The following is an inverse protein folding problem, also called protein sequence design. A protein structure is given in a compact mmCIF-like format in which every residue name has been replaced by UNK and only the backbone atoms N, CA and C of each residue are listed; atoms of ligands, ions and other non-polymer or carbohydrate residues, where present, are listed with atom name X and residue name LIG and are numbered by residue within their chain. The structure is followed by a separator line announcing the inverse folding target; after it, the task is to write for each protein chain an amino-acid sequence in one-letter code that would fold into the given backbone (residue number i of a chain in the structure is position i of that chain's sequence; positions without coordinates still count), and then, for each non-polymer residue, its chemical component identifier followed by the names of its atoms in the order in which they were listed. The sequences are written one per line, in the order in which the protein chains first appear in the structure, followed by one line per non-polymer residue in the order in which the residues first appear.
data_IF_798915207838
#
_entry.id   IF_798915207838
#
_cell.length_a   1.000
_cell.length_b   1.000
_cell.length_c   1.000
_cell.angle_alpha   90.00
_cell.angle_beta   90.00
_cell.angle_gamma   90.00
#
_symmetry.space_group_name_H-M   'P 1'
#
loop_
_entity.id
_entity.type
_entity.pdbx_description
1 polymer ?
#
# COMPACT_ATOMS: atom_id res chain seq x y z
N UNK A 1 24.07 -6.28 17.17
CA UNK A 1 23.56 -6.47 15.73
C UNK A 1 23.09 -7.46 15.85
N UNK A 2 21.45 -7.65 15.52
CA UNK A 2 20.82 -9.08 15.32
C UNK A 2 20.52 -9.26 13.67
N UNK A 3 21.08 -9.91 12.87
CA UNK A 3 20.86 -10.56 11.71
C UNK A 3 19.34 -11.35 12.01
N UNK A 4 18.46 -10.94 10.97
CA UNK A 4 17.17 -12.24 10.48
C UNK A 4 17.39 -12.48 9.42
N UNK A 5 18.63 -13.49 9.14
CA UNK A 5 18.56 -14.03 8.28
C UNK A 5 17.27 -14.95 7.65
N UNK A 6 16.94 -14.42 6.48
CA UNK A 6 16.43 -15.03 5.23
C UNK A 6 15.00 -16.12 5.76
N UNK A 7 14.04 -16.42 5.05
CA UNK A 7 12.90 -16.95 4.86
C UNK A 7 11.47 -16.76 4.27
N UNK A 8 11.36 -16.22 2.94
CA UNK A 8 10.63 -17.32 1.73
C UNK A 8 8.88 -16.40 2.46
N UNK A 9 8.69 -15.33 2.79
CA UNK A 9 7.35 -15.21 3.23
C UNK A 9 6.62 -14.75 2.01
N UNK A 10 6.38 -16.27 1.24
CA UNK A 10 4.94 -15.99 1.04
C UNK A 10 3.95 -15.31 1.53
N UNK A 11 3.66 -14.20 1.43
CA UNK A 11 2.66 -13.41 1.60
C UNK A 11 1.30 -14.09 1.85
N UNK A 12 1.00 -15.32 2.61
CA UNK A 12 -0.49 -16.14 2.44
C UNK A 12 -1.44 -15.50 2.69
N UNK A 13 -1.71 -13.83 1.90
CA UNK A 13 -3.09 -13.28 1.08
C UNK A 13 -3.17 -13.63 0.11
N UNK A 14 -4.19 -14.82 -0.13
CA UNK A 14 -4.03 -14.75 -2.03
C UNK A 14 -4.74 -13.90 -2.76
N UNK A 15 -4.75 -12.21 -2.73
CA UNK A 15 -4.93 -11.07 -3.88
C UNK A 15 -4.35 -11.32 -4.82
N UNK A 16 -5.13 -12.33 -6.18
CA UNK A 16 -5.33 -11.56 -7.28
C UNK A 16 -5.56 -10.09 -8.05
N UNK A 17 -4.48 -9.57 -8.56
CA UNK A 17 -4.77 -8.15 -8.54
C UNK A 17 -5.33 -8.15 -9.86
N UNK A 18 -5.61 -9.42 -10.51
CA UNK A 18 -6.27 -9.50 -11.89
C UNK A 18 -7.84 -10.79 -11.73
N UNK A 19 -8.85 -10.09 -11.39
CA UNK A 19 -9.76 -11.07 -11.27
C UNK A 19 -10.93 -10.22 -10.73
N UNK A 20 -12.15 -9.56 -11.25
CA UNK A 20 -13.46 -9.33 -11.35
C UNK A 20 -13.83 -10.38 -10.49
N UNK A 21 -13.88 -10.44 -9.52
CA UNK A 21 -14.52 -11.18 -8.36
C UNK A 21 -15.22 -10.55 -7.28
N UNK A 22 -16.13 -10.66 -6.35
CA UNK A 22 -16.27 -9.83 -5.05
C UNK A 22 -15.13 -9.85 -4.67
N UNK A 23 -14.92 -8.31 -4.34
CA UNK A 23 -13.89 -7.99 -3.73
C UNK A 23 -13.45 -8.43 -1.61
N UNK A 24 -12.94 -9.45 -1.38
CA UNK A 24 -12.27 -9.76 -0.33
C UNK A 24 -11.99 -8.48 0.35
N UNK A 25 -12.69 -7.25 1.14
CA UNK A 25 -11.94 -6.18 1.75
C UNK A 25 -11.63 -6.57 2.83
N UNK A 26 -10.51 -6.51 3.40
CA UNK A 26 -10.10 -6.51 4.83
C UNK A 26 -9.96 -5.40 5.65
N UNK A 27 -10.19 -5.44 6.98
CA UNK A 27 -10.00 -4.04 8.01
C UNK A 27 -8.65 -4.28 7.85
N UNK A 28 -8.31 -2.98 8.41
CA UNK A 28 -6.68 -3.11 9.00
C UNK A 28 -7.01 -1.42 10.08
N UNK A 29 -6.61 -2.10 11.06
CA UNK A 29 -6.09 -0.99 11.82
C UNK A 29 -4.67 -0.55 12.46
N UNK A 30 -4.34 0.72 12.11
CA UNK A 30 -2.86 1.48 12.16
C UNK A 30 -2.71 2.04 13.07
N UNK A 31 -1.95 1.80 13.84
CA UNK A 31 -1.41 3.42 15.43
C UNK A 31 -0.77 4.52 14.40
N UNK A 32 -0.93 5.89 14.84
CA UNK A 32 -0.49 6.59 13.44
C UNK A 32 -0.34 8.36 14.67
N UNK A 33 0.84 9.01 13.89
CA UNK A 33 0.88 10.29 15.04
C UNK A 33 -0.04 10.69 14.51
N UNK A 34 -0.98 11.89 16.11
CA UNK A 34 -2.29 12.40 15.81
C UNK A 34 -2.13 13.22 14.56
N UNK A 35 -1.17 14.21 14.57
CA UNK A 35 -0.78 15.07 13.44
C UNK A 35 -1.44 14.68 12.22
N UNK A 36 -1.18 13.15 11.79
CA UNK A 36 -1.34 12.84 10.21
C UNK A 36 -2.72 12.54 9.90
N UNK A 37 -3.27 12.03 11.55
CA UNK A 37 -4.77 12.15 11.28
C UNK A 37 -5.40 12.88 10.93
N UNK A 38 -5.36 14.27 11.56
CA UNK A 38 -5.47 15.60 11.62
C UNK A 38 -5.51 16.00 9.87
N UNK A 39 -4.42 15.57 9.24
CA UNK A 39 -4.00 15.88 7.93
C UNK A 39 -4.97 15.39 6.60
N UNK A 40 -5.14 14.36 7.09
CA UNK A 40 -6.17 12.82 6.31
C UNK A 40 -7.46 13.88 6.94
N UNK A 41 -7.71 14.41 7.83
CA UNK A 41 -8.90 14.97 8.01
C UNK A 41 -9.47 16.01 7.04
N UNK A 42 -8.67 16.67 7.41
CA UNK A 42 -8.48 18.08 6.47
C UNK A 42 -8.30 17.82 5.00
N UNK A 43 -8.46 16.85 4.78
CA UNK A 43 -8.42 16.08 3.11
C UNK A 43 -9.43 15.39 2.74
N UNK A 44 -10.15 15.21 4.15
CA UNK A 44 -11.64 15.00 3.71
C UNK A 44 -12.18 15.79 3.74
N UNK A 45 -12.50 17.11 4.91
CA UNK A 45 -13.11 18.20 5.02
C UNK A 45 -13.39 19.19 3.88
N UNK A 46 -11.85 19.45 2.93
CA UNK A 46 -11.57 20.05 1.81
C UNK A 46 -12.28 19.28 0.79
N UNK A 47 -13.35 18.24 0.66
CA UNK A 47 -13.59 17.21 -0.26
C UNK A 47 -12.53 16.74 -1.17
N UNK A 48 -11.68 16.97 -1.30
CA UNK A 48 -10.41 16.00 -1.65
C UNK A 48 -10.32 14.65 -2.22
N UNK A 49 -10.78 13.83 -1.31
CA UNK A 49 -11.06 12.42 -1.01
C UNK A 49 -12.65 12.45 -0.18
N UNK A 50 -13.14 11.87 -0.54
CA UNK A 50 -14.51 11.10 0.10
C UNK A 50 -14.50 10.29 1.82
N UNK A 51 -13.37 9.51 1.90
CA UNK A 51 -13.28 8.97 3.17
C UNK A 51 -11.83 9.14 3.62
N UNK A 52 -11.81 9.00 4.85
CA UNK A 52 -10.04 8.43 5.44
C UNK A 52 -9.83 7.78 4.28
N UNK A 53 -10.86 6.45 4.85
CA UNK A 53 -10.40 5.33 3.88
C UNK A 53 -9.93 5.20 2.54
N UNK A 54 -10.54 5.98 2.33
CA UNK A 54 -10.30 6.12 0.03
C UNK A 54 -8.86 6.85 0.14
N UNK A 55 -8.85 7.77 0.92
CA UNK A 55 -7.44 8.61 1.05
C UNK A 55 -6.40 7.78 1.43
N UNK A 56 -6.07 6.72 2.55
CA UNK A 56 -5.02 5.79 2.88
C UNK A 56 -5.33 4.70 1.71
N UNK A 57 -6.23 4.59 1.00
CA UNK A 57 -6.01 3.47 -0.03
C UNK A 57 -5.96 4.04 -1.38
N UNK A 58 -5.98 4.92 -1.49
CA UNK A 58 -5.30 5.70 -2.82
C UNK A 58 -3.39 5.69 -2.33
N UNK A 59 -3.38 6.30 -1.22
CA UNK A 59 -1.76 6.26 -0.68
C UNK A 59 -1.30 5.32 -0.62
N UNK A 60 -1.84 4.16 -0.26
CA UNK A 60 -0.90 2.94 -0.76
C UNK A 60 -0.95 2.27 -1.94
N UNK A 61 -2.13 2.60 -2.75
CA UNK A 61 -2.12 1.71 -4.53
C UNK A 61 -1.01 2.94 -4.72
N UNK A 62 -0.72 4.16 -4.59
CA UNK A 62 0.30 4.97 -5.43
C UNK A 62 1.76 4.00 -5.26
N UNK A 63 1.87 3.56 -3.72
CA UNK A 63 3.31 3.56 -3.17
C UNK A 63 3.17 2.06 -3.91
N UNK A 64 2.69 1.00 -3.51
CA UNK A 64 2.60 0.02 -4.34
C UNK A 64 3.12 0.27 -6.03
N UNK A 65 2.80 0.89 -6.75
CA UNK A 65 2.43 0.95 -7.78
C UNK A 65 4.31 1.72 -8.15
N UNK A 66 4.12 2.52 -7.62
CA UNK A 66 5.91 2.96 -7.73
C UNK A 66 6.66 2.31 -7.10
N UNK A 67 6.86 1.10 -6.03
CA UNK A 67 7.83 0.35 -5.83
C UNK A 67 7.82 -0.83 -6.90
N UNK A 68 6.58 -0.90 -7.49
CA UNK A 68 7.11 -2.16 -8.23
C UNK A 68 7.76 -1.65 -9.40
N UNK A 69 7.48 -0.47 -10.30
CA UNK A 69 7.59 0.29 -10.91
C UNK A 69 9.38 0.22 -11.12
N UNK A 70 9.74 0.82 -9.83
CA UNK A 70 11.20 0.93 -9.49
C UNK A 70 11.82 -0.41 -9.81
N UNK A 71 11.61 -1.32 -9.32
CA UNK A 71 11.71 -2.79 -8.96
C UNK A 71 11.98 -3.32 -10.17
N UNK A 72 10.97 -3.27 -11.59
CA UNK A 72 11.14 -3.78 -12.98
C UNK A 72 11.96 -3.13 -13.79
N UNK A 73 11.93 -1.62 -13.67
CA UNK A 73 13.07 -0.81 -14.11
C UNK A 73 14.85 -0.90 -13.62
N UNK A 74 14.73 -1.56 -12.38
CA UNK A 74 15.80 -1.95 -12.06
C UNK A 74 16.37 -3.56 -12.30
N UNK A 75 15.43 -4.65 -12.99
CA UNK A 75 15.53 -5.36 -13.22
C UNK A 75 16.27 -5.79 -15.07
N UNK A 76 15.27 -4.92 -15.80
CA UNK A 76 15.60 -4.74 -16.71
C UNK A 76 17.15 -3.61 -17.11
N UNK A 77 17.47 -3.13 -16.58
CA UNK A 77 18.67 -2.97 -16.54
C UNK A 77 20.32 -3.90 -16.44
N UNK A 78 19.67 -4.48 -16.00
CA UNK A 78 20.85 -5.81 -15.24
C UNK A 78 20.80 -6.97 -16.62
N UNK A 79 19.59 -7.08 -17.21
CA UNK A 79 19.56 -7.96 -18.09
C UNK A 79 19.70 -7.63 -19.35
N UNK A 80 20.64 -6.90 -19.85
CA UNK A 80 20.61 -5.73 -20.95
C UNK A 80 22.20 -5.82 -21.17
#
# INVERSE_FOLDING_TARGET
MHTLKNSNVKYKLGYNLNGKSKKDTVIITVRLPRLYVEYLDKLVENSVFMSRGECVRFAIKELINEELQRRNKSKNLMEG
#
